data_IF_563547523521
#
_entry.id   IF_563547523521
#
_cell.length_a   1.000
_cell.length_b   1.000
_cell.length_c   1.000
_cell.angle_alpha   90.00
_cell.angle_beta   90.00
_cell.angle_gamma   90.00
#
_symmetry.space_group_name_H-M   'P 1'
#
loop_
_entity.id
_entity.type
_entity.pdbx_description
1 polymer ?
#
# COMPACT_ATOMS: atom_id res chain seq x y z
N UNK A 1 1.67 6.27 -31.83
CA UNK A 1 0.40 5.66 -31.38
C UNK A 1 0.92 5.71 -29.30
N UNK A 2 0.15 6.18 -28.62
CA UNK A 2 -0.31 6.46 -27.35
C UNK A 2 -0.82 4.81 -27.15
N UNK A 3 0.26 4.17 -26.94
CA UNK A 3 0.17 2.76 -26.50
C UNK A 3 0.13 3.03 -24.57
N UNK A 4 -1.22 3.30 -24.15
CA UNK A 4 -1.44 3.04 -23.41
C UNK A 4 -1.24 1.40 -22.80
N UNK A 5 0.15 1.35 -22.16
CA UNK A 5 0.07 0.05 -21.77
C UNK A 5 -1.03 -0.37 -20.44
N UNK A 6 -1.33 -1.09 -20.20
CA UNK A 6 -2.21 -1.90 -18.81
C UNK A 6 -1.44 -1.69 -18.17
N UNK A 7 -0.72 -2.62 -17.85
CA UNK A 7 0.73 -2.43 -16.54
C UNK A 7 1.98 -1.65 -16.87
N UNK A 8 1.84 -0.30 -16.15
CA UNK A 8 2.78 0.55 -16.71
C UNK A 8 3.63 -0.21 -15.58
N UNK A 9 5.19 0.59 -15.98
CA UNK A 9 6.38 0.08 -14.97
C UNK A 9 6.24 1.71 -14.59
N UNK A 10 6.39 1.09 -12.85
CA UNK A 10 6.27 2.26 -11.82
C UNK A 10 7.03 3.67 -12.32
N UNK A 11 6.65 4.99 -12.13
CA UNK A 11 7.53 6.06 -12.40
C UNK A 11 8.87 6.55 -10.83
N UNK A 12 8.82 5.73 -9.66
CA UNK A 12 9.46 5.61 -8.71
C UNK A 12 10.32 4.74 -8.68
N UNK A 13 11.42 5.08 -8.03
CA UNK A 13 12.70 4.01 -7.39
C UNK A 13 12.01 2.70 -6.37
N UNK A 14 12.65 1.89 -6.28
CA UNK A 14 12.28 0.55 -5.55
C UNK A 14 13.45 1.33 -4.28
N UNK A 15 12.62 2.29 -3.32
CA UNK A 15 13.10 2.69 -2.27
C UNK A 15 11.94 2.90 -0.88
N UNK A 16 11.52 1.59 -1.03
CA UNK A 16 10.39 1.69 0.03
C UNK A 16 10.42 2.15 1.11
N UNK A 17 9.72 3.35 1.90
CA UNK A 17 10.00 3.64 3.60
C UNK A 17 10.12 2.15 4.31
N UNK A 18 10.97 2.15 5.61
CA UNK A 18 10.78 1.30 6.44
C UNK A 18 10.73 2.62 8.25
N UNK A 19 9.86 0.97 8.69
CA UNK A 19 9.18 2.04 9.89
C UNK A 19 9.25 0.61 11.12
N UNK A 20 9.75 0.83 12.57
CA UNK A 20 9.71 -0.11 13.31
C UNK A 20 8.54 0.13 13.89
N UNK A 21 8.24 -0.69 13.67
CA UNK A 21 6.59 -1.04 14.99
C UNK A 21 7.23 -1.40 16.32
N UNK A 22 6.81 -0.75 17.30
CA UNK A 22 6.96 -1.00 18.71
C UNK A 22 6.35 -1.56 19.57
N UNK A 23 6.47 -2.24 20.40
CA UNK A 23 5.90 -3.05 21.52
C UNK A 23 4.31 -1.62 22.76
N UNK A 24 3.45 -1.92 22.27
CA UNK A 24 3.05 -1.20 23.42
C UNK A 24 2.64 -1.47 24.51
N UNK A 25 3.22 -0.30 25.18
CA UNK A 25 3.97 0.03 26.69
C UNK A 25 2.34 0.44 28.04
N UNK A 26 1.73 1.22 27.45
CA UNK A 26 0.50 2.05 27.60
C UNK A 26 -0.34 1.23 27.49
N UNK A 27 -1.81 2.15 28.58
CA UNK A 27 -2.89 1.52 28.28
C UNK A 27 -3.92 1.53 27.10
N UNK A 28 -4.41 1.42 25.99
CA UNK A 28 -5.11 1.53 25.36
C UNK A 28 -6.36 1.58 25.93
N UNK A 29 -6.99 2.82 24.93
CA UNK A 29 -8.09 3.62 24.85
C UNK A 29 -8.55 3.44 23.99
N UNK A 30 -9.48 3.04 23.17
CA UNK A 30 -10.08 3.58 21.92
C UNK A 30 -10.58 4.91 21.29
N UNK A 31 -10.61 6.15 21.18
CA UNK A 31 -11.63 7.08 20.87
C UNK A 31 -11.12 8.18 19.91
N UNK A 32 -10.14 7.52 18.77
CA UNK A 32 -10.47 8.43 17.68
C UNK A 32 -8.69 9.24 18.22
N UNK A 33 -9.00 10.20 19.17
CA UNK A 33 -7.92 11.14 19.46
C UNK A 33 -6.82 9.86 19.96
N UNK A 34 -5.56 10.55 19.00
CA UNK A 34 -3.98 9.98 18.60
C UNK A 34 -3.40 10.87 19.77
N UNK A 35 -3.64 12.24 20.37
CA UNK A 35 -3.07 12.69 21.21
C UNK A 35 -3.03 12.40 22.50
N UNK A 36 -2.71 11.34 23.16
CA UNK A 36 -2.68 10.27 24.49
C UNK A 36 -1.38 9.73 24.53
N UNK A 37 -0.78 9.32 25.68
CA UNK A 37 0.15 8.42 26.30
C UNK A 37 0.47 7.63 25.81
N UNK A 38 -0.74 6.83 25.33
CA UNK A 38 -0.39 5.73 24.53
C UNK A 38 0.38 5.36 22.79
N UNK A 39 -0.02 6.84 22.05
CA UNK A 39 1.17 6.87 20.96
C UNK A 39 2.15 7.75 20.89
N UNK A 40 2.43 8.34 22.24
CA UNK A 40 3.29 9.26 22.67
C UNK A 40 5.21 9.02 22.23
N UNK A 41 5.61 7.73 22.65
CA UNK A 41 6.73 6.80 22.30
C UNK A 41 6.62 6.61 20.68
N UNK A 42 5.34 6.81 19.78
CA UNK A 42 5.44 5.66 18.51
C UNK A 42 5.48 6.76 17.54
N UNK A 43 6.99 6.40 17.11
CA UNK A 43 6.94 7.43 15.07
C UNK A 43 5.97 7.82 14.47
N UNK A 44 6.32 9.13 14.08
CA UNK A 44 5.23 8.61 13.00
C UNK A 44 5.85 8.54 11.54
N UNK A 45 5.29 8.07 10.94
CA UNK A 45 5.93 7.67 9.43
C UNK A 45 6.36 9.45 8.71
N UNK A 46 6.72 9.15 7.82
CA UNK A 46 7.23 10.29 6.97
C UNK A 46 5.59 10.64 6.39
N UNK A 47 5.50 11.94 5.90
CA UNK A 47 4.36 13.29 5.38
C UNK A 47 4.15 11.97 4.15
N UNK A 48 2.77 12.08 3.64
CA UNK A 48 2.52 11.18 2.48
C UNK A 48 2.69 11.87 1.27
N UNK A 49 2.73 11.36 0.08
CA UNK A 49 3.40 12.52 -0.78
C UNK A 49 2.27 11.87 -2.27
N UNK A 50 2.44 12.46 -3.06
CA UNK A 50 0.98 11.93 -4.05
C UNK A 50 1.57 10.31 -4.58
N UNK A 51 0.76 9.44 -4.89
CA UNK A 51 0.90 8.47 -5.50
C UNK A 51 2.08 8.05 -6.63
N UNK A 52 1.94 8.99 -7.42
CA UNK A 52 2.92 8.95 -8.42
C UNK A 52 4.37 9.44 -8.04
N UNK A 53 4.07 9.94 -6.76
CA UNK A 53 6.00 10.71 -5.95
C UNK A 53 6.42 11.42 -6.32
N UNK A 54 7.53 12.06 -5.91
CA UNK A 54 8.15 13.48 -5.23
C UNK A 54 7.97 14.61 -6.58
N UNK A 55 7.80 13.80 -8.03
CA UNK A 55 8.29 14.57 -9.38
C UNK A 55 6.03 15.30 -9.35
N UNK A 56 5.52 14.93 -8.28
CA UNK A 56 3.92 15.74 -8.39
C UNK A 56 4.07 16.75 -7.42
N UNK A 57 3.35 17.70 -7.23
CA UNK A 57 3.10 18.46 -6.09
C UNK A 57 3.03 18.14 -4.97
N UNK A 58 3.48 18.49 -3.79
CA UNK A 58 3.25 18.22 -2.53
C UNK A 58 1.82 17.98 -2.28
N UNK A 59 0.82 16.95 -1.42
CA UNK A 59 -0.17 17.33 -0.89
C UNK A 59 -0.48 18.78 -0.22
N UNK A 60 -1.81 19.19 -0.21
CA UNK A 60 -2.32 20.08 0.28
C UNK A 60 -2.58 20.45 1.61
N UNK A 61 -3.20 18.57 2.42
CA UNK A 61 -2.67 18.96 3.63
C UNK A 61 -1.86 17.59 3.83
N UNK A 62 -1.03 17.83 5.32
CA UNK A 62 -0.02 16.65 5.88
C UNK A 62 -0.65 16.00 6.15
N UNK A 63 -0.04 14.73 5.76
CA UNK A 63 -0.92 13.46 6.90
C UNK A 63 -0.09 12.34 6.93
N UNK A 64 -0.06 12.04 8.11
CA UNK A 64 0.66 11.21 8.75
C UNK A 64 0.68 10.00 9.54
N UNK A 65 0.70 8.68 10.11
CA UNK A 65 0.61 7.68 10.52
C UNK A 65 1.27 7.11 11.66
N UNK A 66 1.03 6.63 12.55
CA UNK A 66 1.97 5.98 13.41
C UNK A 66 1.39 4.46 13.87
N UNK A 67 2.30 3.50 14.13
CA UNK A 67 1.94 1.92 14.35
C UNK A 67 2.62 1.54 16.11
N UNK A 68 1.72 0.86 16.46
CA UNK A 68 2.09 0.05 17.56
C UNK A 68 1.49 -1.14 17.29
N UNK A 69 2.35 -2.36 18.32
CA UNK A 69 1.71 -3.40 18.17
C UNK A 69 1.73 -4.15 20.04
N UNK A 70 0.70 -5.53 19.96
CA UNK A 70 0.82 -6.19 21.04
C UNK A 70 1.03 -7.81 20.76
N UNK A 71 0.99 -8.34 21.31
CA UNK A 71 0.56 -9.96 21.35
C UNK A 71 -0.77 -10.50 20.73
N UNK A 72 -1.72 -9.77 20.71
CA UNK A 72 -2.76 -9.80 19.69
C UNK A 72 -3.59 -9.28 18.38
N UNK A 73 -2.67 -7.54 18.54
CA UNK A 73 -3.25 -6.50 17.71
C UNK A 73 -1.94 -5.92 17.19
N UNK A 74 -2.32 -5.13 15.64
CA UNK A 74 -1.72 -4.45 15.28
C UNK A 74 -2.39 -3.14 15.47
N UNK A 75 -1.94 -1.91 16.10
CA UNK A 75 -2.49 -0.30 16.17
C UNK A 75 -1.93 0.49 14.96
N UNK A 76 -2.74 1.05 14.38
CA UNK A 76 -2.95 1.97 13.82
C UNK A 76 -3.95 3.14 13.87
N UNK A 77 -2.83 4.41 14.04
CA UNK A 77 -3.21 5.76 13.81
C UNK A 77 -3.18 6.62 12.79
N UNK A 78 -3.62 7.63 12.28
CA UNK A 78 -3.34 8.40 11.10
C UNK A 78 -3.89 9.30 11.68
N UNK A 79 -3.07 10.74 11.60
CA UNK A 79 -3.72 12.11 11.74
C UNK A 79 -3.66 12.38 10.39
N UNK A 80 -4.85 13.29 9.73
CA UNK A 80 -5.59 13.82 8.37
C UNK A 80 -5.45 15.06 8.80
N UNK A 81 -4.39 16.11 8.76
CA UNK A 81 -4.75 17.26 8.60
C UNK A 81 -5.81 18.16 7.51
N UNK A 82 -6.20 19.01 7.61
CA UNK A 82 -7.17 20.25 6.27
C UNK A 82 -8.29 20.29 7.43
N UNK A 83 -9.05 21.54 6.31
CA UNK A 83 -10.41 21.79 6.59
C UNK A 83 -11.61 21.71 5.58
N UNK A 84 -11.12 20.87 5.27
CA UNK A 84 -12.23 20.18 3.95
C UNK A 84 -12.78 18.61 4.76
N UNK A 85 -13.25 18.95 5.79
CA UNK A 85 -13.96 17.53 6.76
C UNK A 85 -15.57 17.12 6.32
N UNK A 86 -15.76 16.52 5.81
CA UNK A 86 -16.93 15.67 5.20
C UNK A 86 -17.29 14.64 5.07
N UNK A 87 -18.28 14.21 4.90
CA UNK A 87 -18.69 12.49 5.02
C UNK A 87 -19.92 12.20 4.56
N UNK A 88 -20.76 11.26 3.56
CA UNK A 88 -21.83 11.00 3.25
C UNK A 88 -22.62 9.37 3.93
N UNK A 89 -21.31 8.60 3.35
CA UNK A 89 -21.37 7.50 3.84
C UNK A 89 -21.65 6.81 4.96
N UNK A 90 -22.69 6.31 5.49
CA UNK A 90 -22.80 5.37 6.58
C UNK A 90 -22.94 3.93 6.61
N UNK A 91 -23.27 3.30 5.79
CA UNK A 91 -23.49 1.57 5.64
C UNK A 91 -22.18 1.05 5.30
N UNK A 92 -21.90 0.03 6.06
CA UNK A 92 -20.87 -0.53 6.63
C UNK A 92 -20.83 -1.48 5.30
N UNK A 93 -19.33 -1.49 4.43
CA UNK A 93 -19.36 -1.85 3.25
C UNK A 93 -19.50 -1.06 1.90
N UNK A 94 -19.71 -0.23 2.04
CA UNK A 94 -20.03 0.81 1.24
C UNK A 94 -18.49 1.13 0.17
N UNK A 95 -18.74 1.47 -0.90
CA UNK A 95 -17.34 2.25 -1.33
C UNK A 95 -17.11 3.36 -0.93
N UNK A 96 -16.12 3.36 -0.33
CA UNK A 96 -15.72 4.48 0.59
C UNK A 96 -14.79 5.49 0.01
N UNK A 97 -14.18 5.30 -0.74
CA UNK A 97 -13.63 6.34 -1.56
C UNK A 97 -13.96 7.75 -2.04
N UNK A 98 -15.89 7.11 -2.02
CA UNK A 98 -16.61 8.38 -2.55
C UNK A 98 -16.75 9.45 -1.88
N UNK A 99 -16.45 9.11 -0.36
CA UNK A 99 -16.30 10.23 0.84
C UNK A 99 -14.47 10.54 0.61
N UNK A 100 -14.34 11.12 1.30
CA UNK A 100 -12.74 11.38 1.48
C UNK A 100 -12.46 10.30 2.94
N UNK A 101 -11.51 9.54 2.54
CA UNK A 101 -11.22 8.47 3.55
C UNK A 101 -9.38 8.72 4.09
N UNK A 102 -9.27 7.28 4.85
CA UNK A 102 -7.99 6.83 5.22
C UNK A 102 -8.05 5.76 4.88
N UNK A 103 -6.70 4.93 4.03
CA UNK A 103 -6.87 3.59 4.08
C UNK A 103 -5.42 3.04 4.77
N UNK A 104 -5.68 1.05 5.04
CA UNK A 104 -4.75 0.99 5.42
C UNK A 104 -4.30 -0.37 4.53
N UNK A 105 -3.59 -0.70 4.22
CA UNK A 105 -3.26 -2.08 2.92
C UNK A 105 -2.00 -2.86 3.44
N UNK A 106 -2.13 -4.16 3.15
CA UNK A 106 -1.04 -4.70 4.19
C UNK A 106 -0.95 -6.50 3.61
N UNK A 107 0.23 -6.62 3.21
CA UNK A 107 0.71 -7.80 2.72
C UNK A 107 1.65 -8.68 3.68
N UNK A 108 1.10 -9.73 4.47
CA UNK A 108 1.69 -10.30 5.63
C UNK A 108 3.15 -10.85 5.30
N UNK A 109 3.43 -11.41 4.00
CA UNK A 109 4.33 -12.35 3.63
C UNK A 109 5.14 -11.51 2.26
N UNK A 110 4.86 -10.65 1.96
CA UNK A 110 5.57 -10.61 0.43
C UNK A 110 5.07 -10.99 -0.78
N UNK A 111 4.48 -11.53 -0.80
CA UNK A 111 4.15 -12.70 -2.06
C UNK A 111 3.68 -11.80 -3.14
N UNK A 112 2.61 -10.52 -3.17
CA UNK A 112 2.34 -9.30 -3.51
C UNK A 112 0.71 -9.79 -3.65
N UNK A 113 0.51 -10.83 -3.06
CA UNK A 113 -0.46 -11.65 -3.04
C UNK A 113 -1.70 -11.43 -1.97
N UNK A 114 -2.74 -12.32 -1.53
CA UNK A 114 -3.23 -12.15 -0.11
C UNK A 114 -3.15 -11.34 0.39
N UNK A 115 -3.49 -9.68 0.05
CA UNK A 115 -3.59 -8.82 1.10
C UNK A 115 -4.52 -8.16 1.32
N UNK A 116 -4.87 -7.64 2.46
CA UNK A 116 -5.85 -6.60 2.87
C UNK A 116 -6.01 -5.63 2.66
N UNK A 117 -7.12 -5.06 2.43
CA UNK A 117 -7.14 -3.71 2.17
C UNK A 117 -8.35 -2.96 3.31
N UNK A 118 -8.36 -2.11 4.09
CA UNK A 118 -9.22 -1.34 4.82
C UNK A 118 -9.78 0.55 4.43
N UNK A 119 -10.59 0.37 4.87
CA UNK A 119 -11.02 2.13 4.29
C UNK A 119 -11.74 2.44 5.23
N UNK A 120 -11.22 3.54 5.34
CA UNK A 120 -13.15 4.83 6.87
C UNK A 120 -12.83 5.84 6.58
N UNK A 121 -13.94 6.09 6.44
CA UNK A 121 -14.16 7.72 6.57
C UNK A 121 -14.35 8.40 7.63
N UNK A 122 -14.67 9.77 7.61
CA UNK A 122 -14.91 10.30 8.86
C UNK A 122 -15.97 10.25 9.70
N UNK A 123 -17.48 9.46 9.37
CA UNK A 123 -17.99 9.42 10.32
C UNK A 123 -17.50 8.05 10.86
N UNK A 124 -16.61 7.01 10.84
CA UNK A 124 -16.60 6.13 11.47
C UNK A 124 -16.80 4.79 10.40
N UNK A 125 -17.03 4.90 9.27
CA UNK A 125 -17.68 4.21 8.73
C UNK A 125 -16.71 3.26 7.68
N UNK A 126 -16.46 1.78 7.85
CA UNK A 126 -15.72 1.02 7.58
C UNK A 126 -16.32 -0.11 6.24
N UNK A 127 -15.26 -0.07 5.71
CA UNK A 127 -14.87 -1.47 4.50
C UNK A 127 -14.17 -1.89 4.12
N UNK A 128 -13.88 -3.19 4.10
CA UNK A 128 -12.55 -3.80 4.84
C UNK A 128 -12.94 -5.34 3.21
N UNK A 129 -11.75 -5.29 2.76
CA UNK A 129 -11.79 -6.16 1.53
C UNK A 129 -10.70 -7.46 1.91
N UNK A 130 -10.25 -8.06 1.09
CA UNK A 130 -9.29 -9.59 0.88
C UNK A 130 -8.88 -9.45 -0.72
N UNK A 131 -7.90 -9.07 -0.94
CA UNK A 131 -7.26 -9.57 -2.08
C UNK A 131 -7.09 -10.37 -2.87
N UNK A 132 -7.30 -11.75 -3.11
CA UNK A 132 -6.19 -13.27 -3.41
C UNK A 132 -5.62 -12.71 -4.59
N UNK A 133 -5.95 -12.05 -5.37
CA UNK A 133 -4.89 -11.64 -6.78
C UNK A 133 -5.30 -9.89 -6.64
N UNK A 134 -3.99 -9.14 -7.52
CA UNK A 134 -4.27 -7.37 -7.60
C UNK A 134 -5.32 -7.42 -8.50
N UNK A 135 -5.90 -6.21 -8.97
CA UNK A 135 -7.08 -6.41 -9.91
C UNK A 135 -6.25 -6.17 -11.47
N UNK A 136 -4.64 -5.78 -11.63
CA UNK A 136 -4.10 -5.20 -12.52
C UNK A 136 -3.57 -7.17 -13.09
N UNK A 137 -3.87 -7.89 -12.64
CA UNK A 137 -3.73 -9.14 -12.54
C UNK A 137 -4.67 -9.92 -13.17
N UNK A 138 -5.84 -9.35 -13.13
CA UNK A 138 -7.46 -10.31 -13.33
C UNK A 138 -8.21 -10.03 -11.71
N UNK A 139 -7.57 -9.82 -10.38
CA UNK A 139 -8.26 -10.14 -9.40
C UNK A 139 -9.29 -9.40 -9.19
N UNK A 140 -10.08 -9.55 -8.03
CA UNK A 140 -11.01 -8.76 -7.46
C UNK A 140 -11.31 -8.64 -6.22
N UNK A 141 -11.71 -7.80 -5.49
CA UNK A 141 -12.19 -7.47 -3.87
C UNK A 141 -12.98 -8.56 -3.72
N UNK A 142 -12.28 -8.76 -2.75
CA UNK A 142 -13.58 -9.84 -1.88
C UNK A 142 -14.84 -9.18 -0.77
N UNK A 143 -15.66 -8.44 -1.02
CA UNK A 143 -16.11 -7.19 -0.49
C UNK A 143 -16.96 -8.27 0.61
N UNK A 144 -16.76 -9.12 0.32
CA UNK A 144 -17.79 -10.04 1.97
C UNK A 144 -17.04 -10.19 2.67
N UNK A 145 -15.44 -9.55 2.54
CA UNK A 145 -14.53 -10.23 3.49
C UNK A 145 -14.71 -9.33 5.10
N UNK A 146 -14.59 -9.84 6.32
CA UNK A 146 -15.03 -8.72 7.58
C UNK A 146 -13.61 -9.58 8.32
N UNK A 147 -13.17 -8.48 8.90
CA UNK A 147 -11.76 -8.26 9.71
C UNK A 147 -12.49 -8.77 10.99
N UNK A 148 -12.81 -9.83 11.13
CA UNK A 148 -13.00 -10.44 12.27
C UNK A 148 -12.79 -9.20 13.49
N UNK A 149 -13.48 -9.15 14.86
CA UNK A 149 -12.65 -8.29 15.75
C UNK A 149 -11.79 -6.86 15.45
N UNK A 150 -12.28 -6.43 14.41
CA UNK A 150 -11.71 -5.23 13.75
C UNK A 150 -12.31 -3.96 15.01
N UNK A 151 -11.92 -2.89 15.30
CA UNK A 151 -12.28 -1.81 16.33
C UNK A 151 -11.45 -0.48 15.60
N UNK A 152 -12.71 0.15 15.52
CA UNK A 152 -12.31 1.83 15.14
C UNK A 152 -12.86 2.88 15.81
N UNK A 153 -12.34 4.04 15.52
CA UNK A 153 -13.04 5.49 16.32
C UNK A 153 -12.23 6.12 15.42
N UNK A 154 -12.45 7.65 15.22
CA UNK A 154 -12.43 8.86 14.46
C UNK A 154 -12.75 9.75 15.80
N UNK A 155 -11.68 10.91 15.37
CA UNK A 155 -11.85 12.48 16.60
C UNK A 155 -11.76 13.15 15.62
N UNK A 156 -12.59 14.28 15.52
CA UNK A 156 -12.57 15.66 14.94
C UNK A 156 -12.30 16.57 15.63
N UNK A 157 -11.00 17.58 15.01
CA UNK A 157 -10.82 19.18 15.53
C UNK A 157 -11.17 19.75 14.39
N UNK A 158 -12.89 20.15 14.75
CA UNK A 158 -13.44 20.69 13.91
C UNK A 158 -15.50 19.94 14.04
N UNK A 159 -16.22 20.36 12.79
CA UNK A 159 -17.38 19.97 12.91
C UNK A 159 -17.55 19.05 11.19
N UNK A 160 -18.02 18.28 11.45
CA UNK A 160 -18.07 17.20 9.88
C UNK A 160 -19.14 17.97 9.29
N UNK A 161 -18.63 17.89 8.30
CA UNK A 161 -20.23 18.59 6.77
C UNK A 161 -20.70 20.04 7.19
N UNK A 162 -19.44 20.56 8.07
CA UNK A 162 -19.69 22.00 8.27
C UNK A 162 -18.78 23.54 8.00
N UNK A 163 -18.79 23.60 6.49
CA UNK A 163 -17.63 24.66 6.24
C UNK A 163 -17.11 25.51 6.94
N UNK A 164 -18.40 26.08 7.44
CA UNK A 164 -18.41 27.68 8.72
C UNK A 164 -17.31 27.26 9.69
N UNK A 165 -17.41 26.10 10.24
CA UNK A 165 -16.29 25.70 10.93
C UNK A 165 -14.72 25.74 11.08
N UNK A 166 -14.09 26.12 12.18
CA UNK A 166 -12.73 25.91 12.17
C UNK A 166 -12.32 24.54 12.44
N UNK A 167 -12.43 23.75 10.79
CA UNK A 167 -11.79 22.79 10.81
C UNK A 167 -10.78 23.09 10.71
N UNK A 168 -9.96 21.82 11.34
CA UNK A 168 -8.13 21.62 11.04
C UNK A 168 -7.46 20.36 10.88
N UNK A 169 -8.31 19.37 11.36
CA UNK A 169 -7.64 17.81 11.08
C UNK A 169 -8.81 17.19 11.70
N UNK A 170 -8.83 15.60 11.71
CA UNK A 170 -9.26 14.49 11.87
C UNK A 170 -8.34 13.34 11.99
N UNK A 171 -8.87 12.38 12.74
CA UNK A 171 -7.71 11.53 13.50
C UNK A 171 -8.46 10.33 13.45
N UNK A 172 -8.14 9.64 12.86
CA UNK A 172 -8.34 7.90 13.11
C UNK A 172 -7.74 6.80 14.12
N UNK A 173 -8.09 5.48 15.01
CA UNK A 173 -7.35 4.94 15.35
C UNK A 173 -8.28 3.51 15.01
N UNK A 174 -7.34 2.62 14.65
CA UNK A 174 -7.65 1.60 13.73
C UNK A 174 -6.61 0.08 15.43
N UNK A 175 -7.56 -0.68 15.55
CA UNK A 175 -7.11 -1.86 16.18
C UNK A 175 -7.07 -3.34 14.97
N UNK A 176 -6.62 -3.67 14.49
CA UNK A 176 -6.51 -4.66 13.73
C UNK A 176 -6.37 -5.96 14.49
N UNK A 177 -7.14 -7.15 15.06
CA UNK A 177 -6.36 -8.21 15.38
C UNK A 177 -5.97 -9.16 14.62
N UNK A 178 -4.51 -9.59 14.98
CA UNK A 178 -3.57 -9.99 13.74
C UNK A 178 -4.28 -11.56 13.76
N UNK A 179 -5.17 -11.87 14.04
CA UNK A 179 -5.91 -13.37 14.07
C UNK A 179 -6.72 -12.57 12.34
N UNK A 180 -7.18 -11.72 12.22
CA UNK A 180 -8.02 -11.47 11.31
C UNK A 180 -6.90 -10.97 10.15
N UNK A 181 -5.77 -11.58 10.34
CA UNK A 181 -5.00 -11.43 8.60
C UNK A 181 -4.07 -13.03 8.62
N UNK A 182 -4.39 -14.07 9.61
CA UNK A 182 -3.79 -14.99 8.99
C UNK A 182 -4.75 -16.48 8.30
N UNK A 183 -5.69 -15.57 7.38
CA UNK A 183 -6.12 -16.90 6.58
C UNK A 183 -5.47 -17.07 5.71
N UNK A 184 -4.13 -16.57 5.16
CA UNK A 184 -2.95 -16.87 4.40
C UNK A 184 -1.32 -16.67 4.72
N UNK A 185 -1.63 -16.36 6.07
CA UNK A 185 -0.60 -16.77 6.91
C UNK A 185 -0.40 -17.85 7.41
N UNK A 186 0.87 -18.38 6.94
CA UNK A 186 1.25 -20.09 7.20
C UNK A 186 1.14 -20.35 9.07
N UNK A 187 2.25 -19.69 9.27
CA UNK A 187 2.24 -19.90 10.85
C UNK A 187 0.78 -19.45 11.41
N UNK A 188 -0.34 -18.69 11.27
CA UNK A 188 -1.18 -17.76 11.86
C UNK A 188 -0.79 -17.82 13.41
N UNK A 189 -0.37 -16.78 13.12
CA UNK A 189 0.10 -15.66 14.91
C UNK A 189 0.77 -14.83 14.43
N UNK A 190 0.49 -13.38 16.05
CA UNK A 190 1.23 -12.31 15.25
C UNK A 190 2.68 -12.13 15.19
N UNK A 191 3.27 -11.71 14.16
CA UNK A 191 4.85 -11.33 14.26
C UNK A 191 6.08 -11.10 15.20
N UNK A 192 7.13 -12.24 15.00
CA UNK A 192 8.26 -12.05 16.05
C UNK A 192 9.05 -10.83 15.81
N UNK A 193 10.35 -10.70 16.54
CA UNK A 193 11.17 -9.83 16.65
C UNK A 193 11.54 -9.64 15.41
N UNK A 194 11.93 -9.04 14.48
CA UNK A 194 12.51 -8.71 13.41
C UNK A 194 11.85 -8.75 12.01
N UNK A 195 10.80 -9.61 12.69
CA UNK A 195 9.42 -9.95 11.13
C UNK A 195 9.14 -9.11 10.68
N UNK A 196 8.53 -8.97 9.72
CA UNK A 196 8.59 -7.40 8.87
C UNK A 196 6.81 -7.91 8.23
N UNK A 197 5.98 -6.82 8.07
CA UNK A 197 4.67 -6.80 7.05
C UNK A 197 4.99 -6.22 5.79
N UNK A 198 4.64 -6.18 4.36
CA UNK A 198 4.53 -4.94 3.98
C UNK A 198 3.66 -4.18 3.87
N UNK A 199 3.27 -2.64 3.82
CA UNK A 199 1.87 -2.06 4.28
C UNK A 199 2.30 -0.46 3.56
N UNK A 200 0.88 -0.04 3.39
CA UNK A 200 0.63 1.34 2.97
C UNK A 200 -0.51 2.17 3.45
N UNK A 201 -0.35 3.25 3.43
CA UNK A 201 -1.51 4.06 3.63
C UNK A 201 -1.73 4.85 2.54
N UNK A 202 -3.26 5.38 2.78
CA UNK A 202 -3.78 6.54 1.73
C UNK A 202 -4.69 6.87 2.30
N UNK A 203 -4.66 8.59 1.87
CA UNK A 203 -5.87 9.34 2.26
C UNK A 203 -6.36 9.35 0.79
N UNK A 204 -7.75 9.70 0.23
CA UNK A 204 -8.28 10.04 -0.96
C UNK A 204 -8.78 11.57 0.04
N UNK A 205 -8.69 12.35 -1.06
CA UNK A 205 -8.65 13.58 -0.90
C UNK A 205 -9.48 14.00 -2.20
N UNK A 206 -11.00 14.37 -2.03
CA UNK A 206 -11.64 15.20 -3.24
C UNK A 206 -11.61 16.33 -2.70
N UNK A 207 -11.00 17.50 -4.12
CA UNK A 207 -11.42 18.63 -4.60
C UNK A 207 -12.61 19.13 -4.34
N UNK A 208 -12.84 20.06 -3.24
CA UNK A 208 -14.61 20.37 -3.37
C UNK A 208 -14.22 21.92 -3.24
N UNK A 209 -15.92 22.55 -3.34
CA UNK A 209 -16.19 23.70 -3.56
C UNK A 209 -17.02 23.73 -2.39
N UNK A 210 -17.00 25.05 -1.97
CA UNK A 210 -18.27 25.43 -0.87
C UNK A 210 -19.63 26.45 -1.65
N UNK A 211 -20.82 25.44 -1.43
CA UNK A 211 -21.53 26.32 -2.26
C UNK A 211 -23.45 26.02 -0.90
N UNK A 212 -23.85 26.84 -0.86
CA UNK A 212 -25.11 27.15 -0.09
C UNK A 212 -24.61 26.73 1.74
N UNK A 213 -23.21 26.75 2.34
CA UNK A 213 -22.88 26.34 3.30
C UNK A 213 -22.66 24.69 3.26
N UNK A 214 -22.50 24.10 1.98
CA UNK A 214 -22.19 22.53 2.58
C UNK A 214 -20.86 22.65 0.96
N UNK A 215 -20.12 21.40 1.24
CA UNK A 215 -19.11 21.01 0.47
C UNK A 215 -19.32 19.99 -0.91
N UNK A 216 -19.06 20.77 -1.82
CA UNK A 216 -19.51 20.04 -3.35
C UNK A 216 -18.48 19.32 -4.21
N UNK A 217 -18.23 18.44 -4.47
CA UNK A 217 -17.19 17.88 -5.26
C UNK A 217 -17.13 18.89 -6.42
N UNK A 218 -15.63 19.47 -6.64
CA UNK A 218 -15.27 20.42 -7.81
C UNK A 218 -15.37 19.92 -9.06
N UNK A 219 -16.01 20.27 -9.92
CA UNK A 219 -16.41 19.59 -11.88
C UNK A 219 -15.25 20.28 -13.12
N UNK A 220 -15.11 19.99 -14.05
CA UNK A 220 -14.34 20.63 -15.34
C UNK A 220 -15.47 21.65 -15.71
N UNK A 221 -15.42 21.89 -16.65
CA UNK A 221 -16.02 23.00 -17.62
C UNK A 221 -17.20 22.07 -17.81
N UNK A 222 -16.91 21.00 -18.04
CA UNK A 222 -18.38 19.90 -18.65
C UNK A 222 -19.22 19.88 -17.52
N UNK A 223 -18.45 19.65 -16.49
CA UNK A 223 -19.70 19.65 -15.07
C UNK A 223 -19.02 18.40 -14.88
N UNK A 224 -18.16 17.14 -15.46
CA UNK A 224 -17.71 16.11 -14.65
C UNK A 224 -16.70 16.35 -13.33
N UNK A 225 -17.25 15.58 -12.34
CA UNK A 225 -16.56 15.65 -10.95
C UNK A 225 -14.65 15.34 -11.42
N UNK A 226 -14.25 16.28 -11.02
CA UNK A 226 -12.72 15.99 -10.81
C UNK A 226 -12.26 15.11 -10.52
N UNK A 227 -10.74 14.23 -10.92
CA UNK A 227 -10.57 13.33 -9.89
C UNK A 227 -10.39 13.39 -8.69
N UNK A 228 -10.02 12.27 -7.68
CA UNK A 228 -9.59 12.59 -5.77
C UNK A 228 -7.65 12.68 -6.32
N UNK A 229 -7.44 13.28 -5.44
CA UNK A 229 -6.15 13.14 -4.92
C UNK A 229 -5.72 11.91 -4.32
N UNK A 230 -4.75 11.11 -4.65
CA UNK A 230 -4.57 10.05 -3.86
C UNK A 230 -2.86 10.35 -3.50
N UNK A 231 -3.05 10.15 -1.98
CA UNK A 231 -2.00 11.02 -1.02
C UNK A 231 -1.56 9.55 -0.46
N UNK A 232 -0.27 9.08 -0.08
CA UNK A 232 0.02 7.58 0.27
C UNK A 232 1.55 7.44 1.30
N UNK A 233 1.61 6.77 2.03
CA UNK A 233 3.00 6.84 2.53
C UNK A 233 4.58 6.84 2.13
N UNK A 234 3.99 5.56 0.96
CA UNK A 234 4.86 4.60 0.19
C UNK A 234 4.77 5.00 -1.38
N UNK A 235 4.87 5.95 -2.36
CA UNK A 235 4.21 6.29 -3.79
C UNK A 235 4.76 4.72 -4.57
N UNK A 236 3.65 4.58 -5.34
CA UNK A 236 3.64 3.55 -6.17
C UNK A 236 4.17 4.15 -7.66
N UNK A 237 3.90 4.98 -8.01
CA UNK A 237 4.92 6.08 -8.99
C UNK A 237 3.24 5.53 -10.45
N UNK A 238 2.30 4.81 -10.05
CA UNK A 238 0.61 4.91 -11.02
C UNK A 238 0.23 5.26 -10.35
N UNK A 239 -1.15 5.74 -10.21
CA UNK A 239 -2.20 5.76 -9.90
C UNK A 239 -3.22 5.07 -9.70
N UNK A 240 -2.80 4.35 -8.83
CA UNK A 240 -2.80 2.48 -8.52
C UNK A 240 -2.46 1.83 -7.44
N UNK A 241 -2.71 1.96 -6.09
CA UNK A 241 -1.97 1.74 -4.71
C UNK A 241 -1.95 -0.18 -4.94
N UNK A 242 -2.29 -0.46 -5.93
CA UNK A 242 -2.06 -2.42 -5.67
C UNK A 242 -1.22 -2.89 -6.52
N UNK A 243 -0.05 -2.26 -6.01
CA UNK A 243 1.59 -2.20 -6.42
C UNK A 243 1.88 -2.71 -5.11
N UNK A 244 1.78 -3.65 -4.28
CA UNK A 244 2.18 -4.28 -2.87
C UNK A 244 3.86 -4.69 -3.33
N UNK A 245 4.50 -4.68 -4.33
CA UNK A 245 5.64 -4.88 -4.64
C UNK A 245 6.57 -3.40 -4.11
N UNK A 246 5.98 -2.20 -3.90
CA UNK A 246 6.40 -0.76 -3.47
C UNK A 246 5.56 -0.38 -2.15
N UNK A 247 4.81 -0.86 -1.63
CA UNK A 247 5.01 -0.88 -0.01
C UNK A 247 6.15 -0.80 0.84
N UNK A 248 5.74 0.04 2.38
CA UNK A 248 6.73 0.15 3.01
C UNK A 248 6.50 -1.00 3.44
N UNK A 249 7.94 -1.32 4.28
CA UNK A 249 8.36 -2.24 5.43
C UNK A 249 8.11 -2.12 6.50
N UNK A 250 7.19 -2.50 7.47
CA UNK A 250 6.26 -2.45 8.95
C UNK A 250 7.34 -3.57 9.84
N UNK A 251 8.63 -3.43 10.00
CA UNK A 251 9.43 -4.46 10.81
C UNK A 251 8.91 -4.59 12.45
N UNK A 252 8.69 -5.63 13.23
CA UNK A 252 7.78 -6.00 14.33
C UNK A 252 8.98 -5.79 15.44
N UNK A 253 9.24 -4.60 16.21
CA UNK A 253 10.25 -4.78 17.35
C UNK A 253 9.83 -5.06 19.10
N UNK A 254 10.58 -6.15 19.57
CA UNK A 254 9.73 -6.61 20.79
C UNK A 254 10.47 -5.56 21.68
N UNK A 255 11.43 -4.54 21.50
CA UNK A 255 12.23 -3.50 22.13
C UNK A 255 12.99 -4.24 23.38
N UNK A 256 13.69 -5.01 23.29
CA UNK A 256 14.71 -5.79 24.25
C UNK A 256 15.81 -5.89 23.72
N UNK A 257 16.82 -5.06 24.58
CA UNK A 257 18.33 -4.71 24.74
C UNK A 257 19.37 -5.86 24.25
N UNK A 258 18.84 -6.69 24.86
CA UNK A 258 19.44 -8.28 24.65
C UNK A 258 19.40 -8.85 23.25
N UNK A 259 18.17 -7.85 22.16
CA UNK A 259 18.12 -8.67 21.02
C UNK A 259 17.34 -7.86 20.54
N UNK A 260 17.92 -6.81 19.16
CA UNK A 260 17.98 -5.53 18.78
C UNK A 260 16.87 -6.12 17.63
N UNK A 261 16.06 -5.07 17.23
CA UNK A 261 15.27 -4.94 15.69
C UNK A 261 16.20 -5.30 14.79
N UNK A 262 16.73 -6.22 13.92
CA UNK A 262 17.22 -5.88 12.43
C UNK A 262 16.26 -5.41 11.70
N UNK A 263 15.91 -4.46 11.07
CA UNK A 263 15.29 -3.29 10.16
C UNK A 263 16.01 -3.55 8.91
N UNK A 264 17.03 -3.71 8.68
CA UNK A 264 17.18 -4.33 7.21
C UNK A 264 16.79 -4.72 6.12
N UNK A 265 16.24 -4.23 5.01
CA UNK A 265 15.26 -5.01 4.30
C UNK A 265 16.24 -6.50 3.62
N UNK A 266 15.62 -6.95 3.78
CA UNK A 266 16.39 -8.30 3.30
C UNK A 266 16.97 -8.41 1.62
N UNK A 267 18.12 -8.68 1.14
CA UNK A 267 18.09 -8.77 0.00
C UNK A 267 17.39 -9.11 -0.88
N UNK A 268 16.78 -10.48 -0.64
CA UNK A 268 15.86 -10.85 -1.75
C UNK A 268 14.25 -10.45 -2.00
N UNK A 269 14.24 -9.34 -1.33
CA UNK A 269 13.11 -8.28 -1.77
C UNK A 269 13.70 -7.31 -2.42
N UNK A 270 14.86 -6.79 -2.81
CA UNK A 270 15.95 -6.22 -3.63
C UNK A 270 15.76 -7.24 -4.92
N UNK A 271 16.07 -8.39 -4.92
CA UNK A 271 16.15 -9.66 -5.65
C UNK A 271 14.55 -9.68 -6.18
N UNK A 272 13.38 -9.84 -5.87
CA UNK A 272 11.95 -9.72 -6.16
C UNK A 272 11.54 -8.75 -7.40
N UNK A 273 12.11 -7.45 -6.38
CA UNK A 273 12.01 -6.30 -7.70
C UNK A 273 12.79 -6.39 -8.86
N UNK A 274 14.08 -6.99 -9.10
CA UNK A 274 14.50 -7.04 -10.22
C UNK A 274 13.90 -7.85 -10.82
N UNK A 275 13.38 -9.05 -10.73
CA UNK A 275 12.19 -9.97 -11.18
C UNK A 275 10.88 -9.16 -11.74
N UNK A 276 10.59 -8.33 -10.73
CA UNK A 276 9.57 -7.23 -11.32
C UNK A 276 9.84 -6.35 -12.33
N UNK A 277 11.06 -6.26 -12.51
CA UNK A 277 10.98 -5.28 -13.90
C UNK A 277 10.79 -6.19 -14.75
N UNK A 278 11.95 -7.09 -14.75
CA UNK A 278 11.11 -8.40 -16.24
C UNK A 278 9.59 -8.59 -16.29
N UNK A 279 9.07 -8.81 -15.45
CA UNK A 279 7.52 -8.77 -15.17
C UNK A 279 7.27 -8.18 -16.37
N UNK A 280 7.40 -6.73 -15.76
CA UNK A 280 6.12 -5.49 -16.65
C UNK A 280 6.75 -5.77 -18.17
N UNK A 281 8.37 -5.90 -18.04
CA UNK A 281 8.99 -5.88 -19.70
C UNK A 281 8.25 -7.45 -20.62
N UNK A 282 7.92 -8.16 -19.73
CA UNK A 282 7.27 -9.76 -20.46
C UNK A 282 5.68 -8.98 -20.62
N UNK A 283 4.34 -8.09 -20.20
CA UNK A 283 3.37 -7.55 -19.71
C UNK A 283 3.52 -6.35 -20.82
N UNK A 284 4.65 -5.44 -21.30
CA UNK A 284 4.47 -4.76 -22.45
C UNK A 284 4.88 -5.35 -23.41
N UNK A 285 5.63 -6.75 -23.51
CA UNK A 285 6.26 -6.81 -24.82
C UNK A 285 4.83 -8.12 -25.57
N UNK A 286 3.96 -8.31 -24.49
CA UNK A 286 2.78 -9.12 -25.09
C UNK A 286 2.00 -8.50 -25.37
N UNK A 287 1.69 -7.18 -24.61
CA UNK A 287 0.79 -5.82 -25.41
C UNK A 287 0.85 -5.50 -26.83
N UNK A 288 2.24 -5.46 -26.58
CA UNK A 288 2.10 -4.74 -28.03
C UNK A 288 3.20 -5.55 -29.08
N UNK A 289 3.31 -6.87 -29.04
CA UNK A 289 3.85 -7.57 -29.78
C UNK A 289 2.94 -9.29 -29.88
N UNK A 290 2.26 -8.99 -29.14
CA UNK A 290 0.77 -10.67 -28.99
C UNK A 290 2.03 -12.04 -28.50
N UNK A 291 3.39 -11.60 -27.66
CA UNK A 291 4.45 -12.58 -27.35
C UNK A 291 5.09 -12.23 -26.17
N UNK A 292 5.39 -13.50 -25.85
CA UNK A 292 6.25 -13.29 -24.58
C UNK A 292 7.79 -13.47 -25.03
N UNK A 293 8.61 -13.13 -24.09
CA UNK A 293 9.87 -13.72 -24.57
C UNK A 293 11.60 -14.37 -23.52
N UNK A 294 12.14 -15.43 -23.68
CA UNK A 294 12.80 -16.07 -23.25
C UNK A 294 14.38 -15.32 -22.84
N UNK A 295 13.81 -14.80 -23.56
CA UNK A 295 15.24 -13.31 -23.99
C UNK A 295 15.60 -12.54 -23.00
N UNK A 296 16.51 -12.48 -22.21
CA UNK A 296 16.52 -11.59 -21.52
C UNK A 296 17.40 -10.18 -22.18
N UNK A 297 17.80 -10.37 -23.25
CA UNK A 297 17.86 -8.52 -23.67
C UNK A 297 16.85 -8.27 -24.29
N UNK A 298 16.06 -8.57 -24.79
CA UNK A 298 14.56 -8.20 -25.20
C UNK A 298 13.73 -7.50 -24.40
N UNK A 299 14.01 -8.40 -23.09
CA UNK A 299 13.25 -7.33 -22.22
C UNK A 299 13.65 -6.29 -21.47
N UNK A 300 15.38 -6.43 -21.68
CA UNK A 300 15.90 -5.20 -21.27
C UNK A 300 15.81 -4.25 -22.26
N UNK A 301 15.72 -4.42 -23.68
CA UNK A 301 15.26 -3.39 -24.50
C UNK A 301 13.85 -2.74 -24.13
N UNK A 302 13.31 -3.52 -24.05
CA UNK A 302 11.72 -3.43 -23.61
C UNK A 302 11.86 -2.52 -22.38
N UNK A 303 12.13 -2.45 -21.36
CA UNK A 303 12.66 -1.71 -20.42
C UNK A 303 13.12 -0.30 -20.22
N UNK A 304 14.24 -0.77 -21.56
CA UNK A 304 14.57 0.61 -21.83
C UNK A 304 13.81 2.04 -22.69
N UNK A 305 13.28 1.44 -23.63
CA UNK A 305 12.10 1.67 -24.36
C UNK A 305 10.95 2.34 -23.27
N UNK A 306 10.27 1.43 -22.69
CA UNK A 306 9.12 1.98 -21.85
C UNK A 306 9.02 2.15 -20.07
N UNK A 307 10.35 1.73 -19.70
CA UNK A 307 10.55 2.58 -18.58
C UNK A 307 10.57 4.09 -18.34
N UNK A 308 9.61 4.63 -16.98
CA UNK A 308 9.51 6.31 -17.20
C UNK A 308 10.45 6.66 -16.69
N UNK A 309 11.67 6.29 -16.35
CA UNK A 309 12.38 6.85 -15.29
C UNK A 309 13.99 5.66 -15.17
N UNK A 310 15.20 6.09 -14.97
CA UNK A 310 16.23 5.45 -15.67
C UNK A 310 16.65 4.49 -14.75
N UNK A 311 16.12 4.49 -13.03
CA UNK A 311 16.10 3.54 -12.66
C UNK A 311 15.51 2.39 -13.16
N UNK A 312 14.49 2.28 -13.52
CA UNK A 312 13.80 0.89 -14.13
C UNK A 312 13.76 0.39 -15.75
N UNK A 313 14.93 1.21 -16.33
CA UNK A 313 15.37 0.72 -17.51
C UNK A 313 16.47 -0.22 -17.83
N UNK A 314 16.56 -0.85 -16.40
CA UNK A 314 17.49 -1.78 -16.51
C UNK A 314 17.25 -2.92 -15.27
N UNK A 315 17.69 -4.15 -15.31
CA UNK A 315 17.94 -5.35 -14.74
C UNK A 315 18.98 -5.37 -14.12
N UNK A 316 19.89 -5.58 -12.59
CA UNK A 316 20.89 -6.15 -12.07
C UNK A 316 21.28 -7.62 -12.54
N UNK A 317 22.08 -8.07 -12.68
CA UNK A 317 22.66 -9.06 -13.53
C UNK A 317 22.90 -9.67 -12.23
N UNK A 318 21.47 -10.57 -12.61
CA UNK A 318 21.31 -11.93 -12.03
C UNK A 318 21.16 -13.09 -12.64
N UNK A 319 21.53 -14.39 -12.19
CA UNK A 319 21.38 -15.74 -12.68
C UNK A 319 19.66 -16.04 -13.09
N UNK A 320 19.09 -15.17 -14.18
CA UNK A 320 17.85 -15.16 -14.55
C UNK A 320 17.66 -16.33 -15.58
N UNK A 321 16.50 -17.33 -15.32
CA UNK A 321 15.73 -18.30 -15.94
C UNK A 321 14.29 -17.89 -16.04
N UNK A 322 14.28 -17.58 -17.31
CA UNK A 322 12.98 -16.89 -18.23
C UNK A 322 12.51 -18.02 -19.23
N UNK A 323 11.65 -18.84 -19.01
CA UNK A 323 10.78 -19.34 -19.26
C UNK A 323 9.15 -18.89 -19.72
N UNK A 324 9.12 -19.20 -20.92
CA UNK A 324 7.72 -18.80 -21.66
C UNK A 324 7.03 -20.17 -22.67
N UNK A 325 5.70 -19.92 -22.49
CA UNK A 325 4.37 -20.37 -23.70
C UNK A 325 4.04 -19.08 -24.28
N UNK A 326 3.05 -19.88 -24.74
CA UNK A 326 2.32 -18.74 -25.83
C UNK A 326 1.10 -18.02 -25.09
N UNK A 327 0.80 -18.51 -23.51
CA UNK A 327 -0.08 -18.03 -22.53
C UNK A 327 0.84 -17.61 -21.40
N UNK A 328 1.82 -17.80 -20.66
CA UNK A 328 2.34 -17.52 -19.53
C UNK A 328 4.11 -17.78 -20.09
N UNK A 329 4.68 -17.16 -18.29
CA UNK A 329 6.11 -17.09 -18.56
C UNK A 329 6.05 -17.21 -16.77
N UNK A 330 7.92 -17.96 -16.60
CA UNK A 330 8.28 -17.59 -15.27
C UNK A 330 9.45 -17.42 -15.07
N UNK A 331 9.31 -16.37 -14.26
CA UNK A 331 11.26 -15.97 -13.97
C UNK A 331 11.92 -16.11 -12.78
N UNK A 332 12.72 -16.86 -12.99
CA UNK A 332 13.47 -16.86 -11.44
C UNK A 332 14.65 -16.27 -11.41
N UNK A 333 15.17 -16.55 -10.18
CA UNK A 333 16.88 -16.42 -10.10
C UNK A 333 16.97 -16.84 -8.55
N UNK A 334 18.30 -17.50 -8.31
CA UNK A 334 19.12 -17.60 -6.77
C UNK A 334 18.61 -16.46 -5.60
N UNK A 335 18.60 -17.25 -4.25
CA UNK A 335 18.19 -16.35 -3.50
C UNK A 335 19.58 -15.98 -2.96
N UNK A 336 19.51 -14.39 -2.19
CA UNK A 336 20.97 -13.88 -1.33
C UNK A 336 21.99 -14.44 -1.39
N UNK A 337 21.56 -16.02 -0.48
CA UNK A 337 22.58 -17.05 0.49
C UNK A 337 22.60 -18.30 -0.89
N UNK A 338 21.94 -18.44 -2.08
CA UNK A 338 21.91 -19.33 -2.63
C UNK A 338 21.23 -20.59 -2.48
N UNK A 339 20.30 -20.46 -1.17
CA UNK A 339 19.84 -21.76 -0.41
C UNK A 339 18.14 -21.92 -1.23
N UNK A 340 17.83 -21.06 -1.66
CA UNK A 340 16.53 -21.31 -2.30
C UNK A 340 16.12 -20.60 -3.66
N UNK A 341 15.46 -20.43 -4.56
CA UNK A 341 14.83 -20.02 -5.52
C UNK A 341 13.89 -18.96 -5.82
N UNK A 342 13.99 -17.68 -6.18
CA UNK A 342 12.63 -16.59 -6.21
C UNK A 342 12.22 -16.97 -7.55
N UNK A 343 10.93 -17.28 -7.46
CA UNK A 343 10.37 -17.79 -8.44
C UNK A 343 9.62 -16.50 -9.09
N UNK A 344 9.25 -15.97 -10.25
CA UNK A 344 7.75 -14.77 -10.22
C UNK A 344 7.34 -15.07 -11.63
N UNK A 345 5.88 -15.66 -11.01
CA UNK A 345 4.56 -16.52 -11.99
C UNK A 345 4.44 -14.76 -12.99
N UNK A 346 3.60 -15.55 -14.07
CA UNK A 346 3.13 -14.54 -15.27
C UNK A 346 1.47 -13.52 -14.79
N UNK A 347 1.05 -13.93 -13.31
CA UNK A 347 0.16 -13.96 -12.85
C UNK A 347 0.85 -12.20 -11.71
N UNK A 348 2.16 -12.22 -11.55
CA UNK A 348 2.87 -11.05 -10.68
C UNK A 348 3.14 -12.06 -9.24
N UNK A 349 2.59 -13.18 -9.05
CA UNK A 349 3.12 -13.51 -7.26
C UNK A 349 4.03 -14.38 -7.77
N UNK A 350 5.08 -13.98 -6.19
CA UNK A 350 6.36 -14.39 -5.82
C UNK A 350 6.03 -15.28 -5.44
N UNK A 351 7.53 -16.29 -5.28
CA UNK A 351 7.30 -17.49 -4.42
C UNK A 351 8.38 -18.07 -4.20
N UNK A 352 9.32 -18.54 -3.19
CA UNK A 352 10.45 -18.87 -2.24
C UNK A 352 10.13 -20.78 -2.69
N UNK A 353 11.00 -21.04 -3.20
CA UNK A 353 11.17 -22.65 -3.74
C UNK A 353 12.30 -23.25 -3.46
N UNK A 354 12.35 -23.93 -2.00
CA UNK A 354 14.08 -24.67 -1.76
C UNK A 354 14.26 -25.57 -2.59
N UNK A 355 15.69 -25.52 -2.66
CA UNK A 355 16.52 -26.53 -3.80
C UNK A 355 16.62 -28.11 -2.94
#
# INVERSE_FOLDING_TARGET
MSTNITIPVPAVPFAPPVYTCHRAKKEFRLDGNINKPFWEDAPYTDEFLDIQGTHMPLPRFVTRAKMLWDDENLYVAALLDGDEIWGHLTERDSVIFLDNDFEIFVDPDSDTYHYYEFEINVLNTVWDLFLAEPYRDGGSGLNGYDMHGLRTAVHVDGSINDPSAKNKSWSVEVVIPFAALYEYQKERRAPKNGEFYRMNFSRVQWNVDIKDNTYVKRTDENGNVLPEDNWVWAPTGVINIHYPELWSFVFFSEDRDNVPCDTTIPEDEYRKWELRKLYYAEKILFETTGSYSDKLDVLLETLSAYAPNDCNKTAKNLSYQIETTSRTFLISCPSADASHLLLLHSNGKVEKVTL
#
